data_IF_691595726773
#
_entry.id   IF_691595726773
#
_cell.length_a   1.000
_cell.length_b   1.000
_cell.length_c   1.000
_cell.angle_alpha   90.00
_cell.angle_beta   90.00
_cell.angle_gamma   90.00
#
_symmetry.space_group_name_H-M   'P 1'
#
loop_
_entity.id
_entity.type
_entity.pdbx_description
1 polymer ?
#
# COMPACT_ATOMS: atom_id res chain seq x y z
N UNK A 1 -11.69 -14.03 13.09
CA UNK A 1 -10.58 -14.04 12.06
C UNK A 1 -10.52 -11.84 11.76
N UNK A 2 -9.17 -11.89 12.22
CA UNK A 2 -9.48 -9.68 12.04
C UNK A 2 -8.87 -9.61 10.86
N UNK A 3 -8.77 -8.47 10.52
CA UNK A 3 -8.64 -7.47 9.20
C UNK A 3 -7.43 -6.56 9.72
N UNK A 4 -6.19 -6.85 9.31
CA UNK A 4 -5.60 -5.68 9.61
C UNK A 4 -5.60 -4.60 9.31
N UNK A 5 -6.19 -2.99 9.24
CA UNK A 5 -6.00 -1.77 8.20
C UNK A 5 -4.41 -0.64 8.92
N UNK A 6 -3.56 -0.10 8.02
CA UNK A 6 -2.76 0.40 8.02
C UNK A 6 -2.80 1.87 7.18
N UNK A 7 -2.74 2.78 8.21
CA UNK A 7 -2.21 3.99 7.30
C UNK A 7 -1.17 4.59 7.61
N UNK A 8 -0.63 5.90 6.83
CA UNK A 8 0.99 6.25 7.24
C UNK A 8 0.45 7.55 8.03
N UNK A 9 -0.39 8.19 7.91
CA UNK A 9 -0.03 9.38 8.41
C UNK A 9 -2.17 9.33 9.38
N UNK A 10 -2.10 10.27 10.76
CA UNK A 10 -3.07 10.74 11.47
C UNK A 10 -4.43 10.85 10.55
N UNK A 11 -4.18 12.08 9.60
CA UNK A 11 -5.24 12.40 8.63
C UNK A 11 -5.84 11.04 7.90
N UNK A 12 -5.42 9.88 7.58
CA UNK A 12 -5.55 8.72 6.85
C UNK A 12 -6.67 8.16 8.02
N UNK A 13 -5.74 7.53 9.27
CA UNK A 13 -5.78 6.77 10.41
C UNK A 13 -7.61 7.38 11.15
N UNK A 14 -7.77 8.71 11.09
CA UNK A 14 -8.52 9.37 12.21
C UNK A 14 -10.34 9.42 11.13
N UNK A 15 -9.99 9.02 10.27
CA UNK A 15 -11.03 8.71 9.39
C UNK A 15 -12.21 7.47 9.01
N UNK A 16 -11.22 6.43 10.01
CA UNK A 16 -11.20 4.89 10.32
C UNK A 16 -13.44 4.79 10.84
N UNK A 17 -14.31 4.37 10.46
CA UNK A 17 -15.69 4.75 11.23
C UNK A 17 -15.69 3.21 12.25
N UNK A 18 -15.60 3.55 13.51
CA UNK A 18 -15.99 2.16 13.78
C UNK A 18 -16.94 1.65 14.60
N UNK A 19 -18.20 0.35 14.70
CA UNK A 19 -19.09 0.42 15.03
C UNK A 19 -19.65 0.28 16.95
N UNK A 20 -18.14 0.54 17.25
CA UNK A 20 -17.63 0.87 18.62
C UNK A 20 -16.94 1.58 19.26
N UNK A 21 -16.33 2.16 20.42
CA UNK A 21 -15.26 2.85 20.88
C UNK A 21 -14.28 1.20 20.85
N UNK A 22 -13.14 1.71 19.70
CA UNK A 22 -12.37 0.67 19.92
C UNK A 22 -10.96 0.29 21.17
N UNK A 23 -11.09 -0.92 21.45
CA UNK A 23 -9.87 -0.68 22.65
C UNK A 23 -8.42 -0.61 22.01
N UNK A 24 -7.81 0.14 22.83
CA UNK A 24 -6.68 0.48 22.64
C UNK A 24 -5.67 -0.40 23.31
N UNK A 25 -3.93 -0.65 22.25
CA UNK A 25 -2.84 -1.11 22.72
C UNK A 25 -2.12 -0.93 22.14
N UNK A 26 -0.46 -0.70 22.79
CA UNK A 26 0.63 -0.01 22.28
C UNK A 26 1.82 -1.22 22.59
N UNK A 27 2.29 -1.84 21.29
CA UNK A 27 3.22 -2.31 21.06
C UNK A 27 4.40 -1.82 20.28
N UNK A 28 5.60 -1.34 20.77
CA UNK A 28 6.92 -1.00 20.39
C UNK A 28 6.59 0.13 19.77
N UNK A 29 6.39 0.83 20.32
CA UNK A 29 5.50 2.77 20.28
C UNK A 29 4.59 2.98 19.29
N UNK A 30 3.92 1.56 18.79
CA UNK A 30 2.41 1.67 17.48
C UNK A 30 1.37 1.81 18.42
N UNK A 31 0.31 1.93 18.09
CA UNK A 31 -0.78 1.93 18.80
C UNK A 31 -1.65 1.47 17.79
N UNK A 32 -2.38 0.21 18.18
CA UNK A 32 -3.32 -0.16 17.37
C UNK A 32 -4.25 -0.43 18.20
N UNK A 33 -5.70 0.14 17.79
CA UNK A 33 -6.88 0.15 18.04
C UNK A 33 -7.86 -1.23 17.47
N UNK A 34 -8.47 -1.72 18.26
CA UNK A 34 -8.99 -2.96 18.47
C UNK A 34 -10.66 -3.24 17.68
N UNK A 35 -11.46 -3.13 17.25
CA UNK A 35 -13.13 -3.06 17.08
C UNK A 35 -13.33 -3.85 16.09
N UNK A 36 -14.66 -3.58 15.75
CA UNK A 36 -15.44 -3.37 14.63
C UNK A 36 -15.80 -3.04 13.76
N UNK A 37 -16.05 -3.23 12.41
CA UNK A 37 -16.13 -2.13 11.40
C UNK A 37 -17.39 -2.60 10.58
N UNK A 38 -18.45 -2.13 10.41
CA UNK A 38 -19.74 -3.11 9.94
C UNK A 38 -19.52 -4.78 10.32
N UNK A 39 -19.47 -4.72 11.19
CA UNK A 39 -19.56 -6.38 12.17
C UNK A 39 -17.79 -7.03 11.69
N UNK A 40 -17.34 -6.73 11.16
CA UNK A 40 -16.39 -7.39 10.98
C UNK A 40 -14.77 -7.08 12.01
N UNK A 41 -14.20 -7.94 12.45
CA UNK A 41 -13.10 -7.31 13.33
C UNK A 41 -11.73 -7.10 12.88
N UNK A 42 -11.29 -5.67 13.00
CA UNK A 42 -9.97 -5.09 12.29
C UNK A 42 -8.95 -4.66 13.40
N UNK A 43 -7.91 -5.18 13.29
CA UNK A 43 -7.07 -4.48 14.29
C UNK A 43 -6.91 -3.22 13.15
N UNK A 44 -6.28 -2.02 13.46
CA UNK A 44 -6.26 -0.88 12.69
C UNK A 44 -4.73 -0.05 13.64
N UNK A 45 -3.69 0.35 12.72
CA UNK A 45 -2.92 0.69 13.19
C UNK A 45 -2.24 2.35 12.46
N UNK A 46 -1.88 3.13 12.89
CA UNK A 46 -0.77 4.37 12.29
C UNK A 46 -0.04 3.24 11.95
N UNK A 47 1.14 3.62 10.87
CA UNK A 47 2.20 2.90 10.60
C UNK A 47 3.62 4.10 10.62
N UNK A 48 3.23 5.22 10.26
CA UNK A 48 4.15 6.26 9.82
C UNK A 48 4.40 5.86 8.17
N UNK A 49 5.46 7.22 7.99
CA UNK A 49 6.02 6.85 6.61
C UNK A 49 6.74 6.29 6.81
N UNK A 50 6.87 5.43 5.53
CA UNK A 50 7.98 5.11 4.76
C UNK A 50 7.83 3.48 5.03
N UNK A 51 8.48 2.32 3.75
CA UNK A 51 8.73 1.22 3.78
C UNK A 51 9.00 0.66 5.38
N UNK A 52 10.12 0.86 6.03
CA UNK A 52 10.42 0.02 6.84
C UNK A 52 8.68 0.10 8.11
N UNK A 53 8.97 1.38 8.12
CA UNK A 53 7.68 1.49 8.99
C UNK A 53 6.72 0.34 8.52
N UNK A 54 6.44 0.81 7.54
CA UNK A 54 4.85 -0.17 7.15
C UNK A 54 4.96 -1.72 7.40
N UNK A 55 6.32 -2.32 6.85
CA UNK A 55 6.85 -3.50 7.34
C UNK A 55 6.83 -3.85 8.64
N UNK A 56 7.50 -3.34 9.53
CA UNK A 56 7.45 -3.36 11.11
C UNK A 56 6.27 -3.41 11.47
N UNK A 57 5.16 -2.36 11.08
CA UNK A 57 3.52 -2.71 11.59
C UNK A 57 2.86 -4.14 10.80
N UNK A 58 3.24 -4.12 9.82
CA UNK A 58 2.44 -5.35 9.06
C UNK A 58 2.59 -6.55 9.54
N UNK A 59 4.26 -6.37 10.01
CA UNK A 59 4.83 -7.58 10.72
C UNK A 59 4.17 -8.23 11.99
N UNK A 60 4.08 -7.00 12.52
CA UNK A 60 2.94 -6.94 14.10
C UNK A 60 1.50 -7.40 13.70
N UNK A 61 1.13 -6.99 12.98
CA UNK A 61 -0.53 -7.22 12.54
C UNK A 61 -0.59 -9.13 12.01
N UNK A 62 0.64 -9.12 10.76
CA UNK A 62 0.29 -10.81 10.88
C UNK A 62 1.01 -11.59 11.49
N UNK A 63 2.24 -11.50 12.24
CA UNK A 63 2.72 -12.26 13.61
C UNK A 63 2.72 -12.24 14.66
N UNK A 64 1.77 -11.24 15.31
CA UNK A 64 1.88 -11.15 16.66
C UNK A 64 0.18 -10.95 17.25
N UNK A 65 -0.98 -10.50 15.95
CA UNK A 65 -1.83 -10.16 16.16
C UNK A 65 -3.00 -11.12 15.44
N UNK A 66 -1.57 -12.12 14.27
CA UNK A 66 -2.78 -13.22 13.59
C UNK A 66 -3.82 -12.56 12.72
N UNK A 67 -3.02 -11.33 11.99
CA UNK A 67 -4.88 -10.70 10.76
C UNK A 67 -4.50 -11.67 9.79
N UNK A 68 -5.51 -12.31 9.63
CA UNK A 68 -5.79 -12.86 8.12
C UNK A 68 -5.39 -12.45 6.92
N UNK A 69 -5.17 -10.74 6.73
CA UNK A 69 -5.00 -9.87 5.70
C UNK A 69 -4.84 -8.39 6.26
N UNK A 70 -4.39 -7.79 5.21
CA UNK A 70 -3.27 -6.61 5.82
C UNK A 70 -4.86 -5.47 4.52
N UNK A 71 -5.39 -4.48 4.92
CA UNK A 71 -5.29 -3.35 3.74
C UNK A 71 -4.77 -1.94 3.97
N UNK A 72 -4.16 -1.55 3.10
CA UNK A 72 -3.74 -0.64 3.35
C UNK A 72 -4.75 0.90 2.62
N UNK A 73 -5.02 1.97 3.56
CA UNK A 73 -5.88 3.01 3.35
C UNK A 73 -5.19 4.26 3.55
N UNK A 74 -4.36 5.08 2.52
CA UNK A 74 -4.19 6.28 2.57
C UNK A 74 -4.22 6.65 1.27
N UNK A 75 -3.62 8.32 1.13
CA UNK A 75 -3.37 8.82 0.03
C UNK A 75 -2.08 8.68 -0.63
N UNK A 76 -2.08 9.46 -2.49
CA UNK A 76 -0.83 9.17 -2.96
C UNK A 76 -1.14 9.98 -4.00
N UNK A 77 -0.16 10.69 -4.47
CA UNK A 77 0.28 11.69 -5.38
C UNK A 77 -0.11 10.72 -6.73
N UNK A 78 -1.27 11.44 -7.75
CA UNK A 78 -1.15 10.80 -9.24
C UNK A 78 0.02 11.12 -10.04
N UNK A 79 0.33 9.85 -10.93
CA UNK A 79 1.43 10.24 -11.94
C UNK A 79 0.53 10.49 -13.26
N UNK A 80 -0.74 9.51 -13.60
CA UNK A 80 -1.30 9.90 -14.35
C UNK A 80 -2.10 10.97 -14.62
N UNK A 81 -2.14 11.63 -15.36
CA UNK A 81 -2.31 13.17 -15.74
C UNK A 81 -4.40 12.92 -16.11
N UNK A 82 -4.88 11.62 -16.29
CA UNK A 82 -6.10 11.57 -16.18
C UNK A 82 -6.57 11.26 -14.71
N UNK A 83 -6.22 11.15 -13.50
CA UNK A 83 -6.30 10.86 -12.38
C UNK A 83 -6.95 12.61 -11.86
N UNK A 84 -7.72 12.80 -10.78
CA UNK A 84 -7.97 14.29 -10.34
C UNK A 84 -8.16 13.61 -8.95
N UNK A 85 -7.47 14.86 -8.67
CA UNK A 85 -7.67 14.87 -6.60
C UNK A 85 -9.23 14.76 -6.01
N UNK A 86 -9.77 13.36 -5.08
CA UNK A 86 -10.93 12.64 -4.65
C UNK A 86 -11.18 11.57 -5.52
N UNK A 87 -10.57 11.34 -6.94
CA UNK A 87 -10.40 9.82 -7.54
C UNK A 87 -10.00 8.71 -6.14
N UNK A 88 -10.67 7.82 -6.01
CA UNK A 88 -10.28 6.64 -5.79
C UNK A 88 -9.70 5.83 -6.72
N UNK A 89 -8.56 5.01 -6.01
CA UNK A 89 -7.75 4.22 -6.96
C UNK A 89 -7.11 3.00 -5.69
N UNK A 90 -7.75 1.53 -6.42
CA UNK A 90 -7.71 0.53 -6.23
C UNK A 90 -6.39 -0.28 -6.87
N UNK A 91 -5.31 -0.29 -5.78
CA UNK A 91 -4.02 -0.94 -6.39
C UNK A 91 -4.30 -2.12 -7.25
N UNK A 92 -4.56 -2.44 -8.49
CA UNK A 92 -4.17 -4.21 -9.07
C UNK A 92 -2.69 -4.56 -9.25
N UNK A 93 -1.86 -3.53 -9.54
CA UNK A 93 -0.37 -3.67 -9.05
C UNK A 93 0.07 -2.98 -8.14
N UNK A 94 1.49 -3.13 -7.59
CA UNK A 94 2.06 -2.64 -6.33
C UNK A 94 3.70 -2.81 -7.17
N UNK A 95 4.21 -1.69 -7.25
CA UNK A 95 5.87 -1.82 -7.35
C UNK A 95 6.34 -0.79 -6.41
N UNK A 96 7.67 -1.86 -6.20
CA UNK A 96 8.72 -0.76 -5.00
C UNK A 96 9.57 -0.29 -5.94
N UNK A 97 9.23 0.97 -6.73
CA UNK A 97 10.55 1.79 -7.89
C UNK A 97 11.42 1.82 -7.38
N UNK A 98 12.27 2.20 -5.93
CA UNK A 98 13.31 2.08 -6.30
C UNK A 98 14.03 1.17 -5.55
N UNK A 99 13.80 0.18 -5.78
CA UNK A 99 14.29 -1.46 -5.02
C UNK A 99 15.32 -1.72 -6.38
N UNK A 100 16.18 -2.43 -6.58
CA UNK A 100 16.97 -3.08 -7.86
C UNK A 100 18.31 -2.77 -7.97
N UNK A 101 19.23 -2.85 -9.33
CA UNK A 101 20.34 -2.26 -9.38
C UNK A 101 20.71 -1.39 -9.72
N UNK A 102 21.49 -0.70 -9.91
CA UNK A 102 22.28 0.29 -10.54
C UNK A 102 23.34 -0.43 -11.74
N UNK A 103 22.89 -0.10 -13.08
CA UNK A 103 23.60 -1.12 -14.23
C UNK A 103 23.79 0.46 -14.95
N UNK A 104 24.92 0.92 -15.47
CA UNK A 104 25.20 1.94 -16.24
C UNK A 104 24.83 3.71 -15.78
N UNK A 105 24.23 3.37 -14.52
CA UNK A 105 24.24 4.47 -14.11
C UNK A 105 22.75 4.88 -13.88
N UNK A 106 21.74 3.90 -14.44
CA UNK A 106 20.43 3.90 -14.19
C UNK A 106 19.88 2.77 -13.49
N UNK A 107 19.26 3.13 -12.42
CA UNK A 107 18.26 1.91 -11.89
C UNK A 107 17.58 0.98 -12.84
N UNK A 108 17.55 -0.26 -12.23
CA UNK A 108 16.91 -1.64 -12.83
C UNK A 108 15.71 -2.00 -11.64
N UNK A 109 14.85 -1.44 -11.49
CA UNK A 109 13.93 -2.30 -10.91
C UNK A 109 13.82 -3.85 -10.88
N UNK A 110 13.80 -4.07 -9.76
CA UNK A 110 13.12 -5.54 -9.43
C UNK A 110 12.53 -5.87 -8.35
N UNK A 111 11.64 -6.54 -7.84
CA UNK A 111 10.58 -7.24 -7.08
C UNK A 111 11.67 -7.59 -5.34
N UNK A 112 11.87 -6.85 -4.48
CA UNK A 112 12.09 -7.15 -3.06
C UNK A 112 12.20 -8.42 -2.87
N UNK A 113 13.71 -9.04 -2.42
CA UNK A 113 14.08 -10.24 -2.52
C UNK A 113 14.92 -11.40 -3.29
N UNK A 114 14.77 -10.68 -5.07
CA UNK A 114 15.49 -11.28 -6.27
C UNK A 114 16.67 -10.55 -6.27
N UNK A 115 17.80 -11.00 -7.49
CA UNK A 115 19.07 -9.91 -7.86
C UNK A 115 18.72 -10.06 -8.55
N UNK A 116 18.78 -8.61 -9.82
CA UNK A 116 18.47 -8.49 -11.17
C UNK A 116 19.42 -8.99 -11.58
N UNK A 117 20.53 -8.90 -11.32
CA UNK A 117 21.87 -8.91 -11.93
C UNK A 117 22.47 -10.32 -12.18
N UNK A 118 22.22 -11.42 -11.12
CA UNK A 118 22.27 -12.22 -11.23
C UNK A 118 20.95 -13.05 -11.85
N UNK A 119 19.64 -13.20 -11.74
CA UNK A 119 18.81 -13.78 -12.23
C UNK A 119 18.36 -13.27 -13.37
N UNK A 120 18.26 -14.19 -14.40
CA UNK A 120 18.08 -13.68 -16.46
C UNK A 120 16.71 -13.89 -16.33
N UNK A 121 15.75 -13.18 -15.13
CA UNK A 121 14.56 -13.07 -15.28
C UNK A 121 14.09 -12.19 -15.80
N UNK A 122 13.29 -11.98 -16.75
CA UNK A 122 12.10 -10.99 -17.57
C UNK A 122 11.01 -11.01 -16.03
N UNK A 123 11.35 -11.33 -15.28
CA UNK A 123 9.84 -11.30 -13.89
C UNK A 123 9.41 -10.05 -13.71
N UNK A 124 7.91 -9.66 -13.77
CA UNK A 124 7.38 -8.58 -14.00
C UNK A 124 7.93 -8.18 -12.37
N UNK A 125 8.24 -6.87 -12.36
CA UNK A 125 8.68 -6.04 -11.12
C UNK A 125 7.17 -5.99 -10.22
N UNK A 126 6.22 -6.40 -10.50
CA UNK A 126 4.61 -6.29 -9.91
C UNK A 126 4.35 -7.32 -9.07
N UNK A 127 3.92 -6.87 -7.50
CA UNK A 127 2.87 -7.76 -6.76
C UNK A 127 1.64 -7.86 -7.42
N UNK A 128 0.80 -8.67 -8.08
CA UNK A 128 -0.53 -8.53 -8.65
C UNK A 128 -1.51 -8.55 -7.62
N UNK A 129 -2.62 -8.12 -7.85
CA UNK A 129 -3.61 -8.48 -6.77
C UNK A 129 -4.48 -9.73 -7.65
N UNK A 130 -4.83 -10.77 -6.64
CA UNK A 130 -5.35 -11.64 -6.79
C UNK A 130 -6.56 -11.15 -7.51
N UNK A 131 -7.16 -12.27 -8.47
CA UNK A 131 -8.40 -11.58 -9.80
C UNK A 131 -9.52 -12.04 -8.93
N UNK A 132 -9.58 -13.42 -8.35
CA UNK A 132 -11.26 -13.17 -6.89
C UNK A 132 -10.87 -12.00 -6.43
N UNK A 133 -10.11 -11.20 -5.60
CA UNK A 133 -10.10 -10.13 -4.96
C UNK A 133 -10.69 -8.92 -5.81
N UNK A 134 -9.92 -8.60 -6.79
CA UNK A 134 -10.29 -7.65 -7.93
C UNK A 134 -11.79 -7.72 -8.29
N UNK A 135 -12.38 -8.84 -8.39
CA UNK A 135 -14.02 -9.08 -9.24
C UNK A 135 -14.81 -8.83 -7.95
N UNK A 136 -14.24 -9.38 -6.71
CA UNK A 136 -14.92 -9.04 -5.10
C UNK A 136 -15.60 -6.96 -5.34
N UNK A 137 -14.04 -6.71 -5.24
CA UNK A 137 -14.47 -5.15 -5.47
C UNK A 137 -14.89 -4.12 -6.55
N UNK A 138 -15.38 -4.66 -7.64
CA UNK A 138 -15.38 -3.31 -8.95
C UNK A 138 -17.20 -4.07 -8.59
N UNK A 139 -17.76 -5.06 -7.83
CA UNK A 139 -18.92 -4.93 -7.07
C UNK A 139 -19.55 -4.16 -5.41
N UNK A 140 -18.46 -3.30 -5.18
CA UNK A 140 -18.37 -3.28 -4.00
C UNK A 140 -19.82 -1.22 -4.52
N UNK A 141 -20.38 -1.22 -3.53
CA UNK A 141 -22.03 -0.54 -4.03
C UNK A 141 -21.78 0.75 -3.60
N UNK A 142 -21.90 1.59 -3.94
CA UNK A 142 -21.56 3.13 -4.08
C UNK A 142 -20.19 3.79 -4.43
N UNK A 143 -19.59 3.19 -4.85
CA UNK A 143 -17.95 3.45 -5.57
C UNK A 143 -17.60 3.34 -6.74
N UNK A 144 -17.01 3.85 -7.82
CA UNK A 144 -16.66 3.25 -8.85
C UNK A 144 -14.99 3.72 -8.90
N UNK A 145 -14.39 2.54 -8.08
CA UNK A 145 -12.88 2.52 -8.33
C UNK A 145 -12.31 2.64 -9.39
N UNK A 146 -10.94 3.64 -9.74
CA UNK A 146 -10.41 3.28 -10.78
C UNK A 146 -9.40 2.11 -9.87
N UNK A 147 -8.99 1.36 -10.99
CA UNK A 147 -7.73 -0.05 -10.73
C UNK A 147 -6.90 0.50 -11.61
N UNK A 148 -5.19 0.31 -10.88
CA UNK A 148 -4.02 0.58 -11.64
C UNK A 148 -2.72 0.27 -10.68
N UNK A 149 -1.54 0.84 -11.16
CA UNK A 149 -0.79 0.58 -10.38
C UNK A 149 -0.63 1.32 -9.52
N UNK A 150 0.22 1.18 -8.38
CA UNK A 150 0.96 1.94 -7.20
C UNK A 150 1.97 1.93 -7.40
N UNK A 151 3.03 3.12 -7.24
CA UNK A 151 4.08 2.87 -7.07
C UNK A 151 4.31 3.76 -5.42
N UNK A 152 5.23 2.58 -5.15
CA UNK A 152 6.13 3.00 -3.70
C UNK A 152 7.43 2.94 -3.41
N UNK A 153 8.01 3.91 -2.68
CA UNK A 153 9.47 4.30 -2.27
C UNK A 153 9.73 5.29 -1.24
N UNK A 154 10.85 5.04 -1.04
CA UNK A 154 11.58 6.22 0.23
C UNK A 154 11.84 7.77 0.09
N UNK A 155 11.36 7.77 -1.50
CA UNK A 155 11.48 9.37 -1.82
C UNK A 155 10.53 10.06 -2.00
N UNK A 156 10.34 11.57 -1.93
CA UNK A 156 9.44 12.17 -2.14
C UNK A 156 9.24 12.86 -3.05
N UNK A 157 7.94 12.37 -4.26
CA UNK A 157 8.12 13.34 -5.57
C UNK A 157 7.76 14.52 -5.52
N UNK A 158 8.45 15.61 -5.53
CA UNK A 158 8.10 16.83 -5.54
C UNK A 158 8.77 17.35 -6.93
N UNK A 159 9.03 17.17 -7.78
CA UNK A 159 9.30 17.61 -8.86
C UNK A 159 8.25 17.30 -10.23
N UNK A 160 7.74 17.75 -10.87
CA UNK A 160 6.69 17.93 -12.09
C UNK A 160 7.74 16.59 -13.41
N UNK A 161 8.53 16.80 -13.61
CA UNK A 161 9.34 16.31 -13.85
C UNK A 161 9.85 14.96 -14.22
N UNK A 162 10.02 14.40 -12.90
CA UNK A 162 9.99 13.04 -12.17
C UNK A 162 9.14 12.49 -12.50
N UNK A 163 7.87 13.56 -11.76
CA UNK A 163 6.29 12.55 -12.19
C UNK A 163 6.25 12.36 -13.55
N UNK A 164 6.09 13.16 -14.42
CA UNK A 164 6.10 12.71 -15.82
C UNK A 164 6.93 11.51 -16.14
N UNK A 165 8.11 11.43 -15.96
CA UNK A 165 9.23 10.48 -16.65
C UNK A 165 8.74 9.22 -15.44
N UNK A 166 8.07 9.04 -14.39
CA UNK A 166 7.51 8.19 -13.76
C UNK A 166 6.60 6.96 -14.44
N UNK A 167 5.85 8.16 -14.35
CA UNK A 167 4.19 7.93 -15.26
C UNK A 167 4.81 7.07 -16.76
N UNK A 168 5.62 7.40 -17.84
CA UNK A 168 5.92 7.06 -18.89
C UNK A 168 6.94 5.44 -18.44
N UNK A 169 7.69 5.72 -17.38
CA UNK A 169 8.35 4.42 -17.19
C UNK A 169 7.51 2.97 -16.71
N UNK A 170 6.35 3.36 -15.87
CA UNK A 170 5.89 2.87 -15.41
C UNK A 170 3.98 2.30 -15.55
N UNK A 171 3.87 2.97 -16.73
CA UNK A 171 2.64 2.89 -17.33
C UNK A 171 2.04 1.34 -17.84
#
# INVERSE_FOLDING_TARGET
>A
MAVGIISAIPEEYSRLEWDAEPRTEIIVNKIFKFGKMNDIDVIAAECGIGKVNAALTTGLLLGHFRCESIAFSGVAGGLNPELHQGDILIADELIQHDYGAIVNGQLISSIPGSFPALDDTDEDIAYCMPERLRNALVNVVGLEPKFGRILTGDTYLACENTRKMFHKQFE
#
